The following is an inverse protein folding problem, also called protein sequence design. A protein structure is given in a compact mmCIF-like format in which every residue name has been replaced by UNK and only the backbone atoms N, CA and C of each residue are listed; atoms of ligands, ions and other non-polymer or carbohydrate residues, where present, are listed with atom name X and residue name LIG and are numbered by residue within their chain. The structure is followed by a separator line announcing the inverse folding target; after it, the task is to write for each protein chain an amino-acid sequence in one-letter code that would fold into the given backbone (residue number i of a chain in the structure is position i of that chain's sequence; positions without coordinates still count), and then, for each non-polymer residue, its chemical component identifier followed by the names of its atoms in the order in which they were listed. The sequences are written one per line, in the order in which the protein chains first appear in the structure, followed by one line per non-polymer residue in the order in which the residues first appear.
data_IF_155161788732
#
_entry.id   IF_155161788732
#
_cell.length_a   1.000
_cell.length_b   1.000
_cell.length_c   1.000
_cell.angle_alpha   90.00
_cell.angle_beta   90.00
_cell.angle_gamma   90.00
#
_symmetry.space_group_name_H-M   'P 1'
#
loop_
_entity.id
_entity.type
_entity.pdbx_description
1 polymer ?
#
# COMPACT_ATOMS: atom_id res chain seq x y z
N UNK A 1 12.43 14.21 -5.26
CA UNK A 1 12.30 13.76 -3.90
C UNK A 1 14.05 12.70 -3.65
N UNK A 2 14.13 12.97 -2.31
CA UNK A 2 15.37 12.13 -2.03
C UNK A 2 14.98 10.60 -1.21
N UNK A 3 15.46 9.53 -2.71
CA UNK A 3 14.87 8.54 -1.77
C UNK A 3 16.23 7.54 -0.93
N UNK A 4 17.58 7.77 -0.93
CA UNK A 4 18.78 7.61 -0.36
C UNK A 4 19.66 9.32 -0.26
N UNK A 5 20.52 8.42 0.79
CA UNK A 5 21.69 9.45 0.28
C UNK A 5 22.45 9.85 -0.87
N UNK A 6 22.16 8.70 -1.71
CA UNK A 6 23.00 9.01 -3.07
C UNK A 6 21.90 8.68 -4.57
N UNK A 7 20.69 8.47 -3.99
CA UNK A 7 19.75 8.37 -4.90
C UNK A 7 18.62 9.17 -5.00
N UNK A 8 18.22 9.98 -5.96
CA UNK A 8 16.71 11.44 -6.38
C UNK A 8 15.94 10.37 -7.30
N UNK A 9 14.90 11.04 -6.83
CA UNK A 9 13.83 11.26 -8.36
C UNK A 9 13.22 12.60 -8.17
N UNK A 10 12.99 12.73 -9.82
CA UNK A 10 12.98 14.15 -10.18
C UNK A 10 11.26 13.70 -11.07
N UNK A 11 10.39 14.61 -10.93
CA UNK A 11 8.91 14.23 -12.09
C UNK A 11 9.35 15.84 -12.77
N UNK A 12 8.91 15.30 -13.94
CA UNK A 12 9.80 16.33 -14.89
C UNK A 12 8.83 16.66 -16.40
N UNK A 13 8.60 17.35 -17.15
CA UNK A 13 8.13 17.08 -18.58
C UNK A 13 8.09 16.07 -19.70
N UNK A 14 7.38 16.07 -20.06
CA UNK A 14 7.54 15.38 -21.30
C UNK A 14 8.78 16.20 -22.23
N UNK A 15 8.66 17.78 -22.15
CA UNK A 15 9.33 18.02 -23.20
C UNK A 15 10.86 18.64 -22.67
N UNK A 16 11.33 18.21 -21.63
CA UNK A 16 12.43 18.51 -20.72
C UNK A 16 12.99 17.45 -21.02
N UNK A 17 14.40 17.96 -22.06
CA UNK A 17 15.19 17.21 -22.86
C UNK A 17 16.66 17.11 -22.24
N UNK A 18 16.84 17.91 -21.02
CA UNK A 18 18.47 17.81 -20.70
C UNK A 18 19.12 16.69 -19.66
N UNK A 19 20.14 16.65 -20.28
CA UNK A 19 20.75 15.68 -19.74
C UNK A 19 21.12 15.84 -17.83
N UNK A 20 20.04 15.58 -17.29
CA UNK A 20 20.49 15.59 -15.38
C UNK A 20 21.74 15.53 -14.99
N UNK A 21 22.07 13.89 -15.53
CA UNK A 21 23.27 13.55 -15.14
C UNK A 21 24.82 14.67 -15.42
N UNK A 22 24.69 14.75 -16.35
CA UNK A 22 25.97 15.92 -17.38
C UNK A 22 25.56 17.00 -16.48
N UNK A 23 24.55 17.26 -16.31
CA UNK A 23 24.21 18.84 -15.12
C UNK A 23 24.81 18.93 -13.53
N UNK A 24 23.89 17.41 -13.06
CA UNK A 24 24.96 17.12 -12.22
C UNK A 24 26.77 16.72 -11.78
N UNK A 25 26.85 16.70 -12.78
CA UNK A 25 28.28 16.04 -12.97
C UNK A 25 29.53 17.58 -12.76
N UNK A 26 28.70 18.52 -13.87
CA UNK A 26 29.38 19.70 -14.20
C UNK A 26 29.29 20.65 -12.61
N UNK A 27 27.90 20.52 -11.59
CA UNK A 27 27.81 20.91 -10.95
C UNK A 27 28.81 20.78 -9.45
N UNK A 28 29.38 19.34 -9.39
CA UNK A 28 29.93 19.15 -8.69
C UNK A 28 31.35 19.15 -8.96
N UNK A 29 31.99 19.47 -10.69
CA UNK A 29 33.04 20.00 -10.79
C UNK A 29 33.61 21.37 -10.18
N UNK A 30 32.15 22.43 -10.71
CA UNK A 30 31.95 23.48 -10.21
C UNK A 30 32.57 23.64 -8.64
N UNK A 31 32.48 22.72 -7.80
CA UNK A 31 32.47 22.30 -5.99
C UNK A 31 33.61 21.78 -5.74
N UNK A 32 34.64 21.59 -6.76
CA UNK A 32 35.49 20.51 -6.72
C UNK A 32 35.47 19.31 -6.23
N UNK A 33 34.54 18.46 -6.53
CA UNK A 33 33.71 17.08 -6.43
C UNK A 33 33.77 16.31 -7.68
N UNK A 34 34.47 14.79 -7.96
CA UNK A 34 33.81 14.45 -8.92
C UNK A 34 33.00 13.50 -8.78
N UNK A 35 31.89 13.71 -9.27
CA UNK A 35 30.80 13.08 -8.95
C UNK A 35 30.90 11.73 -10.86
N UNK A 36 30.21 10.76 -9.80
CA UNK A 36 30.05 9.42 -10.97
C UNK A 36 28.56 9.37 -10.89
N UNK A 37 27.66 9.86 -12.13
CA UNK A 37 26.48 9.98 -12.21
C UNK A 37 25.76 9.48 -13.11
N UNK A 38 24.48 8.39 -13.27
CA UNK A 38 23.67 8.01 -14.26
C UNK A 38 22.23 8.32 -13.78
N UNK A 39 22.03 9.00 -14.68
CA UNK A 39 20.02 9.31 -14.72
C UNK A 39 19.30 8.00 -15.64
N UNK A 40 17.96 8.02 -14.95
CA UNK A 40 17.28 6.81 -15.78
C UNK A 40 16.42 7.56 -16.04
N UNK A 41 15.30 7.45 -16.90
CA UNK A 41 13.84 7.88 -17.44
C UNK A 41 12.64 6.73 -17.15
N UNK A 42 11.56 7.08 -16.71
CA UNK A 42 10.46 6.16 -17.50
C UNK A 42 9.11 7.11 -17.02
N UNK A 43 8.07 6.69 -18.25
CA UNK A 43 7.44 7.30 -18.57
C UNK A 43 6.08 7.19 -17.48
N UNK A 44 5.38 8.16 -16.64
CA UNK A 44 4.82 8.10 -15.79
C UNK A 44 3.14 8.08 -16.62
N UNK A 45 2.25 7.03 -16.63
CA UNK A 45 1.16 7.08 -17.36
C UNK A 45 0.26 8.42 -17.41
N UNK A 46 -0.30 9.09 -18.33
CA UNK A 46 -1.36 9.87 -18.47
C UNK A 46 -2.16 9.48 -17.09
N UNK A 47 -2.70 11.09 -16.71
CA UNK A 47 -3.46 10.69 -15.77
C UNK A 47 -3.10 10.29 -14.25
N UNK A 48 -2.05 9.85 -13.94
CA UNK A 48 -1.49 9.26 -12.54
C UNK A 48 -0.93 10.53 -11.85
N UNK A 49 -1.98 10.63 -10.64
CA UNK A 49 -1.38 11.36 -9.39
C UNK A 49 0.10 11.69 -9.34
N UNK A 50 0.49 12.80 -9.13
CA UNK A 50 2.16 13.33 -9.09
C UNK A 50 3.17 12.46 -7.71
N UNK A 51 1.98 12.30 -6.69
CA UNK A 51 2.78 11.96 -5.79
C UNK A 51 2.55 9.78 -5.16
N UNK A 52 1.47 9.79 -5.86
CA UNK A 52 1.28 8.38 -6.06
C UNK A 52 2.81 7.99 -7.15
N UNK A 53 2.92 8.77 -8.63
CA UNK A 53 3.73 8.07 -9.08
C UNK A 53 5.59 8.35 -8.52
N UNK A 54 5.71 9.50 -7.50
CA UNK A 54 6.91 9.42 -6.70
C UNK A 54 7.30 8.03 -5.74
N UNK A 55 5.66 7.96 -4.91
CA UNK A 55 5.65 7.13 -4.23
C UNK A 55 6.14 5.41 -4.71
N UNK A 56 5.15 5.22 -5.96
CA UNK A 56 5.47 4.10 -7.00
C UNK A 56 7.01 3.85 -7.20
N UNK A 57 7.29 5.45 -7.56
CA UNK A 57 9.09 5.08 -8.19
C UNK A 57 9.92 4.88 -6.74
N UNK A 58 9.69 4.97 -5.51
CA UNK A 58 10.13 4.68 -4.68
C UNK A 58 9.93 3.65 -4.03
N UNK A 59 9.25 2.57 -4.18
CA UNK A 59 9.04 1.07 -4.23
C UNK A 59 9.64 0.48 -5.01
N UNK A 60 9.54 0.82 -5.90
CA UNK A 60 10.00 0.24 -7.30
C UNK A 60 11.31 -0.18 -7.04
N UNK A 61 12.38 1.47 -6.75
CA UNK A 61 13.37 1.24 -6.27
C UNK A 61 13.97 0.19 -5.39
N UNK A 62 13.42 0.77 -4.28
CA UNK A 62 13.64 -0.22 -2.84
C UNK A 62 13.45 -1.53 -2.72
N UNK A 63 12.45 -2.11 -4.25
CA UNK A 63 12.37 -3.15 -4.73
C UNK A 63 13.34 -3.78 -5.47
N UNK A 64 14.06 -3.31 -6.23
CA UNK A 64 15.51 -3.70 -7.23
C UNK A 64 16.55 -3.49 -5.78
N UNK A 65 16.50 -3.20 -4.87
CA UNK A 65 18.08 -3.00 -4.27
C UNK A 65 17.73 -4.12 -3.32
N UNK A 66 16.49 -4.84 -3.25
CA UNK A 66 16.39 -6.19 -2.72
C UNK A 66 16.24 -7.35 -2.95
N UNK A 67 16.15 -7.16 -4.27
CA UNK A 67 16.33 -8.07 -5.23
C UNK A 67 18.08 -8.53 -5.69
N UNK A 68 18.95 -7.98 -4.78
CA UNK A 68 19.76 -8.48 -5.44
C UNK A 68 21.10 -8.28 -6.38
N UNK A 69 21.12 -6.74 -7.05
CA UNK A 69 21.65 -6.18 -7.73
C UNK A 69 21.98 -6.63 -9.35
N UNK A 70 21.48 -5.51 -9.94
CA UNK A 70 21.22 -5.91 -11.33
C UNK A 70 22.09 -5.88 -12.52
N UNK A 71 22.43 -7.03 -13.60
CA UNK A 71 22.99 -6.44 -14.62
C UNK A 71 22.88 -5.41 -15.42
N UNK A 72 21.44 -4.92 -15.47
CA UNK A 72 21.09 -3.40 -16.22
C UNK A 72 19.78 -2.95 -15.29
N UNK A 73 20.18 -1.95 -14.32
CA UNK A 73 19.60 -0.85 -13.55
C UNK A 73 18.34 -0.22 -13.53
N UNK A 74 19.00 0.03 -15.54
CA UNK A 74 17.90 1.20 -15.56
C UNK A 74 16.62 0.12 -16.28
N UNK A 75 16.68 -1.37 -17.00
CA UNK A 75 15.52 -1.87 -17.73
C UNK A 75 14.44 -2.35 -16.58
N UNK A 76 15.44 -2.82 -15.75
CA UNK A 76 14.82 -3.57 -14.12
C UNK A 76 13.73 -2.49 -13.43
N UNK A 77 14.61 -1.09 -13.01
CA UNK A 77 13.81 -0.14 -12.52
C UNK A 77 12.89 0.22 -13.31
N UNK A 78 12.65 0.43 -14.82
CA UNK A 78 11.55 0.75 -15.89
C UNK A 78 10.76 -0.16 -15.50
N UNK A 79 10.77 -1.21 -15.61
CA UNK A 79 10.11 -2.81 -15.77
C UNK A 79 9.34 -3.15 -14.45
N UNK A 80 10.28 -2.85 -13.05
CA UNK A 80 9.56 -2.52 -12.14
C UNK A 80 8.80 -1.35 -11.37
N UNK A 81 8.68 -0.41 -12.02
CA UNK A 81 7.97 0.42 -11.94
C UNK A 81 6.58 0.72 -12.80
N UNK A 82 6.79 0.05 -14.36
CA UNK A 82 5.76 -0.52 -14.75
C UNK A 82 5.06 -1.30 -14.19
N UNK A 83 5.67 -2.41 -13.30
CA UNK A 83 4.89 -3.13 -12.57
C UNK A 83 3.88 -2.81 -11.21
N UNK A 84 4.86 -2.32 -10.24
CA UNK A 84 4.15 -1.68 -9.59
C UNK A 84 3.03 -0.32 -9.97
N UNK A 85 2.75 0.01 -11.04
CA UNK A 85 1.86 0.90 -11.56
C UNK A 85 0.78 0.15 -11.65
N UNK A 86 1.16 -0.88 -12.43
CA UNK A 86 -0.25 -1.79 -12.66
C UNK A 86 -0.86 -2.07 -11.63
N UNK A 87 -0.17 -3.03 -10.91
CA UNK A 87 -0.30 -3.72 -9.86
C UNK A 87 -1.03 -2.33 -9.05
N UNK A 88 -0.84 -1.36 -8.97
CA UNK A 88 -1.49 -0.43 -7.75
C UNK A 88 -3.03 0.04 -8.54
N UNK A 89 -2.95 -0.30 -9.61
CA UNK A 89 -4.52 -0.14 -10.74
C UNK A 89 -5.33 -1.16 -10.22
N UNK A 90 -4.93 -2.00 -10.71
CA UNK A 90 -5.56 -3.30 -9.98
C UNK A 90 -5.77 -3.65 -8.50
N UNK A 91 -5.10 -3.35 -7.54
CA UNK A 91 -5.64 -3.32 -6.14
C UNK A 91 -6.55 -2.22 -6.08
N UNK A 92 -6.63 -0.67 -6.68
CA UNK A 92 -7.40 0.34 -6.17
C UNK A 92 -9.12 -0.58 -7.54
N UNK A 93 -8.86 -1.50 -8.22
CA UNK A 93 -10.00 -1.79 -8.99
C UNK A 93 -10.37 -2.85 -8.25
N UNK A 94 -9.87 -3.50 -7.70
CA UNK A 94 -9.98 -4.70 -6.45
C UNK A 94 -10.94 -4.17 -5.35
N UNK A 95 -10.32 -3.65 -4.93
CA UNK A 95 -11.26 -2.87 -3.97
C UNK A 95 -11.78 -1.62 -4.04
N UNK A 96 -12.08 -1.31 -5.18
CA UNK A 96 -13.72 -0.59 -5.54
C UNK A 96 -14.69 -1.23 -5.91
N UNK A 97 -14.30 -2.29 -6.86
CA UNK A 97 -15.09 -3.42 -7.01
C UNK A 97 -15.61 -4.63 -5.71
N UNK A 98 -14.83 -4.59 -4.88
CA UNK A 98 -15.08 -5.32 -3.43
C UNK A 98 -15.00 -7.15 -3.96
N UNK A 99 -14.17 -6.96 -5.11
CA UNK A 99 -13.70 -8.09 -5.55
C UNK A 99 -12.07 -9.09 -4.50
N UNK A 100 -12.61 -9.19 -3.52
CA UNK A 100 -11.92 -10.39 -2.53
C UNK A 100 -12.46 -10.39 -1.37
N UNK A 101 -12.23 -11.76 -1.20
CA UNK A 101 -12.66 -12.60 -0.13
C UNK A 101 -12.25 -12.06 1.40
N UNK A 102 -12.88 -12.67 2.37
CA UNK A 102 -12.88 -12.34 3.67
C UNK A 102 -12.85 -13.26 4.56
N UNK A 103 -11.52 -14.16 4.98
CA UNK A 103 -11.68 -15.62 5.64
C UNK A 103 -11.37 -14.66 7.02
N UNK A 104 -11.81 -15.84 7.85
CA UNK A 104 -11.94 -15.94 9.86
C UNK A 104 -10.78 -16.79 10.12
N UNK A 105 -10.02 -16.54 10.77
CA UNK A 105 -8.91 -17.18 11.08
C UNK A 105 -9.64 -17.12 12.79
N UNK A 106 -9.78 -18.58 13.56
CA UNK A 106 -10.39 -18.58 14.63
C UNK A 106 -8.86 -18.09 15.80
N UNK A 107 -9.09 -17.69 16.73
CA UNK A 107 -7.99 -16.97 17.54
C UNK A 107 -8.87 -17.87 18.99
N UNK A 108 -7.40 -19.17 19.55
CA UNK A 108 -8.19 -19.56 20.92
C UNK A 108 -7.31 -19.11 22.16
N UNK A 109 -8.45 -19.33 23.47
CA UNK A 109 -7.54 -19.34 24.40
C UNK A 109 -6.78 -20.36 24.33
N UNK A 110 -5.23 -20.47 24.57
CA UNK A 110 -4.49 -22.03 25.04
C UNK A 110 -4.95 -22.60 26.36
N UNK A 111 -5.77 -22.30 27.15
CA UNK A 111 -5.72 -22.84 28.69
C UNK A 111 -7.16 -24.19 28.15
N UNK A 112 -8.47 -22.73 27.68
CA UNK A 112 -9.98 -23.56 27.76
C UNK A 112 -9.80 -24.48 26.21
N UNK A 113 -8.97 -23.54 25.65
CA UNK A 113 -9.57 -24.08 24.37
C UNK A 113 -10.87 -23.11 23.30
N UNK A 114 -11.54 -22.64 24.16
CA UNK A 114 -12.35 -21.68 23.21
C UNK A 114 -12.37 -20.88 22.50
N UNK A 115 -13.13 -20.50 21.51
CA UNK A 115 -12.38 -19.73 20.45
C UNK A 115 -12.99 -18.04 21.22
N UNK A 116 -12.01 -17.36 21.31
CA UNK A 116 -11.86 -16.33 21.79
C UNK A 116 -12.80 -14.76 20.87
N UNK A 117 -12.04 -14.94 19.70
CA UNK A 117 -12.88 -14.25 18.40
C UNK A 117 -12.16 -14.73 17.07
N UNK A 118 -12.46 -14.12 15.89
CA UNK A 118 -11.75 -14.39 14.89
C UNK A 118 -11.15 -12.80 14.21
N UNK A 119 -9.81 -13.56 13.48
CA UNK A 119 -9.21 -12.49 12.66
C UNK A 119 -9.48 -12.21 11.08
N UNK A 120 -10.17 -11.26 11.30
CA UNK A 120 -10.45 -11.24 9.66
C UNK A 120 -9.36 -10.86 8.73
N UNK A 121 -8.91 -12.07 7.56
CA UNK A 121 -7.85 -11.66 6.56
C UNK A 121 -8.66 -11.73 5.47
N UNK A 122 -8.34 -10.63 4.58
CA UNK A 122 -8.27 -10.53 3.61
C UNK A 122 -7.53 -12.01 1.93
N UNK A 123 -8.11 -11.97 1.33
CA UNK A 123 -7.80 -12.75 0.26
C UNK A 123 -7.62 -12.24 -1.18
N UNK A 124 -6.87 -12.09 -1.76
CA UNK A 124 -7.48 -11.85 -2.94
C UNK A 124 -7.13 -12.58 -4.17
N UNK A 125 -7.70 -12.78 -5.48
CA UNK A 125 -7.64 -13.43 -6.11
C UNK A 125 -6.75 -13.18 -7.58
N UNK A 126 -5.27 -13.12 -6.80
CA UNK A 126 -4.43 -12.89 -7.61
C UNK A 126 -3.05 -13.94 -6.52
N UNK A 127 -1.99 -13.95 -8.04
CA UNK A 127 -0.35 -14.41 -7.26
C UNK A 127 0.13 -13.60 -6.51
N UNK A 128 -0.34 -12.41 -6.42
CA UNK A 128 0.64 -11.24 -6.07
C UNK A 128 0.16 -12.12 -4.11
N UNK A 129 1.01 -12.52 -3.22
CA UNK A 129 0.49 -12.72 -2.09
C UNK A 129 -0.05 -11.31 -1.28
N UNK A 130 -0.77 -11.61 -0.13
CA UNK A 130 -1.69 -10.16 0.07
C UNK A 130 -0.68 -9.56 1.02
N UNK A 131 0.05 -10.55 1.27
CA UNK A 131 1.19 -9.34 2.27
C UNK A 131 2.07 -7.93 1.85
N UNK A 132 2.43 -8.52 0.68
CA UNK A 132 3.04 -7.61 -1.29
C UNK A 132 2.26 -6.33 -1.29
N UNK A 133 0.76 -7.01 -1.27
CA UNK A 133 -0.14 -6.10 -2.15
C UNK A 133 -0.84 -5.21 -0.97
N UNK A 134 -0.90 -5.52 0.19
CA UNK A 134 -1.01 -4.43 1.45
C UNK A 134 0.24 -3.54 1.32
N UNK A 135 1.22 -3.73 1.70
CA UNK A 135 2.26 -3.22 2.24
C UNK A 135 2.79 -2.45 0.80
N UNK A 136 2.51 -2.92 -0.59
CA UNK A 136 2.41 -1.95 -1.49
C UNK A 136 1.49 -0.63 -1.57
N UNK A 137 0.25 -0.68 -1.04
CA UNK A 137 -0.93 -0.14 -1.05
C UNK A 137 -0.50 1.04 0.33
N UNK A 138 0.29 0.01 1.20
CA UNK A 138 0.40 1.44 2.34
C UNK A 138 1.64 2.14 1.87
N UNK A 139 2.46 1.95 0.91
CA UNK A 139 3.43 2.48 0.68
C UNK A 139 2.78 3.82 -0.44
N UNK A 140 1.94 3.26 -1.48
CA UNK A 140 1.52 3.84 -2.34
C UNK A 140 -0.15 4.81 -1.62
N UNK A 141 -0.56 4.97 0.03
CA UNK A 141 -1.38 5.40 0.42
C UNK A 141 -3.03 5.45 -0.15
N UNK A 142 -2.93 3.98 -0.37
CA UNK A 142 -4.05 3.15 -1.13
C UNK A 142 -4.77 2.42 0.21
N UNK A 143 -4.09 2.51 1.48
CA UNK A 143 -4.32 1.41 2.17
C UNK A 143 -6.03 1.88 2.67
N UNK A 144 -6.11 3.02 3.27
CA UNK A 144 -7.25 3.52 3.75
C UNK A 144 -8.50 3.10 3.49
N UNK A 145 -9.13 2.96 1.91
CA UNK A 145 -10.25 2.83 1.24
C UNK A 145 -10.37 1.13 1.54
N UNK A 146 -9.23 0.71 1.43
CA UNK A 146 -9.20 -1.29 1.41
C UNK A 146 -9.47 -1.42 2.93
N UNK A 147 -8.68 -0.76 3.99
CA UNK A 147 -9.40 -1.09 5.51
C UNK A 147 -10.71 -0.71 5.50
N UNK A 148 -11.49 0.59 5.26
CA UNK A 148 -12.58 0.71 4.92
C UNK A 148 -13.47 -0.16 4.60
N UNK A 149 -13.14 -0.86 3.40
CA UNK A 149 -13.96 -2.00 2.37
C UNK A 149 -14.34 -3.48 3.61
N UNK A 150 -12.83 -3.78 4.41
CA UNK A 150 -12.53 -4.74 5.10
C UNK A 150 -13.73 -4.31 6.05
N UNK A 151 -13.40 -3.77 6.71
CA UNK A 151 -14.06 -3.43 8.23
C UNK A 151 -15.45 -3.12 7.55
N UNK A 152 -16.38 -2.82 6.79
CA UNK A 152 -17.48 -3.12 5.86
C UNK A 152 -17.82 -4.42 5.96
N UNK A 153 -17.27 -5.14 5.43
CA UNK A 153 -17.50 -6.51 5.04
C UNK A 153 -18.28 -7.49 6.26
N UNK A 154 -16.48 -6.96 7.27
CA UNK A 154 -17.01 -7.69 8.52
C UNK A 154 -18.21 -7.69 8.93
N UNK A 155 -18.36 -5.75 9.21
CA UNK A 155 -20.20 -5.58 9.73
C UNK A 155 -21.07 -6.06 9.37
N UNK A 156 -20.94 -6.19 7.90
CA UNK A 156 -22.29 -7.06 7.21
C UNK A 156 -21.74 -8.32 7.96
N UNK A 157 -20.93 -9.02 7.77
CA UNK A 157 -20.79 -10.64 8.57
C UNK A 157 -21.17 -10.64 9.90
N UNK A 158 -21.18 -9.59 10.71
CA UNK A 158 -21.79 -9.34 12.15
C UNK A 158 -23.07 -9.03 12.09
N UNK A 159 -23.86 -8.93 11.22
CA UNK A 159 -25.30 -8.71 11.26
C UNK A 159 -25.96 -9.49 10.43
N UNK A 160 -25.48 -10.49 9.84
CA UNK A 160 -26.29 -11.98 9.34
C UNK A 160 -26.66 -12.77 10.24
N UNK A 161 -27.92 -13.17 10.01
CA UNK A 161 -28.15 -14.31 10.66
C UNK A 161 -27.48 -15.22 11.25
N UNK A 162 -27.54 -15.84 12.76
CA UNK A 162 -26.40 -16.65 12.97
C UNK A 162 -25.50 -16.33 13.48
N UNK A 163 -24.94 -15.23 13.31
CA UNK A 163 -23.78 -14.98 13.67
C UNK A 163 -23.40 -14.48 15.12
N UNK A 164 -24.81 -14.63 15.92
CA UNK A 164 -24.81 -14.55 17.95
C UNK A 164 -23.57 -13.67 18.32
N UNK A 165 -22.70 -14.49 19.03
CA UNK A 165 -21.97 -13.69 20.04
C UNK A 165 -20.63 -13.46 18.97
N UNK A 166 -20.84 -13.67 18.14
CA UNK A 166 -19.24 -13.73 17.30
C UNK A 166 -18.73 -12.30 17.59
N UNK A 167 -17.30 -12.76 17.32
CA UNK A 167 -16.35 -11.41 17.85
C UNK A 167 -15.45 -11.24 16.60
N UNK A 168 -15.04 -10.48 16.00
CA UNK A 168 -14.05 -10.41 14.63
C UNK A 168 -12.84 -8.72 14.76
N UNK A 169 -12.27 -9.23 14.64
CA UNK A 169 -10.84 -8.23 14.87
C UNK A 169 -10.84 -7.92 13.77
N UNK A 170 -10.00 -6.46 13.36
CA UNK A 170 -9.77 -6.33 12.04
C UNK A 170 -8.73 -5.50 11.62
N UNK A 171 -7.71 -5.95 11.10
CA UNK A 171 -6.04 -4.69 11.14
C UNK A 171 -6.84 -3.77 10.03
N UNK A 172 -6.42 -2.55 10.53
CA UNK A 172 -6.37 -1.23 10.57
C UNK A 172 -5.01 -0.67 10.30
N UNK A 173 -4.78 -0.33 9.24
CA UNK A 173 -3.67 0.65 9.02
C UNK A 173 -3.21 1.81 10.30
N UNK A 174 -1.92 2.17 10.84
CA UNK A 174 -1.79 3.58 11.02
C UNK A 174 -1.95 4.32 10.30
N UNK A 175 -1.41 4.33 9.58
CA UNK A 175 -2.40 5.69 8.27
C UNK A 175 -3.46 5.83 8.37
N UNK A 176 -4.64 4.59 7.87
CA UNK A 176 -6.00 4.78 8.24
C UNK A 176 -6.75 5.45 9.31
N UNK A 177 -6.12 5.08 10.92
CA UNK A 177 -6.14 6.03 12.06
C UNK A 177 -5.87 7.09 11.74
N UNK A 178 -5.30 8.03 11.41
CA UNK A 178 -4.54 8.86 11.29
C UNK A 178 -5.38 9.85 10.74
N UNK A 179 -6.52 9.27 9.79
CA UNK A 179 -7.33 9.79 9.22
C UNK A 179 -8.49 10.36 9.46
N UNK A 180 -9.10 10.99 9.96
CA UNK A 180 -10.30 11.76 10.23
C UNK A 180 -11.41 11.41 9.85
N UNK A 181 -11.39 11.61 8.75
CA UNK A 181 -12.45 10.77 7.13
C UNK A 181 -12.47 9.93 7.52
N UNK A 182 -11.64 8.61 7.45
CA UNK A 182 -11.86 7.15 7.79
C UNK A 182 -12.27 7.07 9.05
N UNK A 183 -11.74 7.36 10.25
CA UNK A 183 -12.69 7.17 11.63
C UNK A 183 -13.85 7.68 11.51
N UNK A 184 -14.34 8.72 11.26
CA UNK A 184 -15.41 9.17 11.11
C UNK A 184 -16.41 8.14 10.19
N UNK A 185 -15.81 7.43 9.22
CA UNK A 185 -16.51 6.59 8.26
C UNK A 185 -16.96 5.60 8.45
N UNK A 186 -15.57 4.92 10.06
CA UNK A 186 -15.98 3.39 10.73
C UNK A 186 -16.84 4.11 11.52
N UNK A 187 -16.58 4.85 12.55
CA UNK A 187 -18.00 5.16 13.17
C UNK A 187 -19.46 5.40 13.01
N UNK A 188 -19.41 6.06 11.33
CA UNK A 188 -20.92 6.00 11.15
C UNK A 188 -21.62 4.67 10.62
N UNK A 189 -20.23 3.76 10.56
CA UNK A 189 -20.71 2.41 9.69
C UNK A 189 -21.69 1.66 11.03
N UNK A 190 -20.85 1.64 12.27
CA UNK A 190 -21.60 0.93 13.37
C UNK A 190 -22.42 2.39 14.30
N UNK A 191 -22.47 3.17 13.58
CA UNK A 191 -23.90 3.92 14.65
C UNK A 191 -24.91 3.22 14.82
N UNK A 192 -25.58 3.89 16.30
CA UNK A 192 -26.96 3.15 15.93
C UNK A 192 -27.04 1.61 15.86
N UNK A 193 -25.87 0.58 15.82
CA UNK A 193 -25.93 -0.78 16.28
C UNK A 193 -24.48 -1.07 17.39
N UNK A 194 -24.78 -0.68 18.93
CA UNK A 194 -24.32 -0.37 19.58
C UNK A 194 -23.53 -2.53 20.16
N UNK A 195 -24.71 -3.07 19.72
CA UNK A 195 -23.80 -4.32 19.66
C UNK A 195 -22.56 -4.33 18.71
N UNK A 196 -22.49 -4.10 17.33
CA UNK A 196 -21.62 -4.23 16.11
C UNK A 196 -20.28 -3.27 16.67
N UNK A 197 -20.02 -2.54 17.68
CA UNK A 197 -18.90 -1.99 18.72
C UNK A 197 -18.40 -2.90 19.63
N UNK A 198 -19.38 -3.91 20.07
CA UNK A 198 -19.03 -4.50 20.73
C UNK A 198 -18.31 -5.85 20.73
N UNK A 199 -18.53 -6.17 19.17
CA UNK A 199 -18.17 -7.57 18.30
C UNK A 199 -16.78 -7.14 17.84
N UNK A 200 -16.73 -6.07 17.14
CA UNK A 200 -15.54 -5.44 16.19
C UNK A 200 -14.49 -5.13 16.75
N UNK A 201 -13.71 -5.94 16.79
CA UNK A 201 -12.34 -5.48 17.32
C UNK A 201 -11.23 -4.78 16.24
N UNK A 202 -10.45 -3.97 16.65
CA UNK A 202 -9.47 -2.82 16.14
C UNK A 202 -7.92 -3.31 16.31
N UNK A 203 -7.32 -3.93 15.34
CA UNK A 203 -5.97 -4.80 15.63
C UNK A 203 -5.35 -3.25 14.53
N UNK A 204 -4.48 -2.89 15.42
CA UNK A 204 -3.59 -1.65 14.66
C UNK A 204 -2.02 -2.71 13.84
N UNK A 205 -1.62 -2.17 12.89
CA UNK A 205 -0.93 -2.76 12.13
C UNK A 205 0.25 -1.88 12.29
N UNK A 206 1.41 -1.43 11.74
CA UNK A 206 1.95 -0.83 12.14
C UNK A 206 2.83 -0.76 10.41
#
# INVERSE_FOLDING_TARGET
AQLTHERFALIRSSGDTRDLAAEVREAGKAEGVVLDTAATDAAIPVGAEPLCALRAMRFAIEGCLKEGGLANPELAFSESLKRTLRDAETFRTVVKQRDFAVHYQPIVDLGSRAVHHFEALARFNSDVGPANAIRMAEELALIEQFDLVVAEKVVQRLRQPGAGLLKIAVNVSAASLANDAYVASLLRMTNGFPEDRRRLMIEVTE
#
